data_IF_595855065457
#
_entry.id   IF_595855065457
#
_cell.length_a   1.000
_cell.length_b   1.000
_cell.length_c   1.000
_cell.angle_alpha   90.00
_cell.angle_beta   90.00
_cell.angle_gamma   90.00
#
_symmetry.space_group_name_H-M   'P 1'
#
loop_
_entity.id
_entity.type
_entity.pdbx_description
1 polymer ?
#
# COMPACT_ATOMS: atom_id res chain seq x y z
N UNK A 1 -16.78 -1.62 -84.82
CA UNK A 1 -17.75 -0.13 -85.22
C UNK A 1 -16.43 0.58 -85.28
N UNK A 2 -16.39 1.29 -86.85
CA UNK A 2 -15.45 2.23 -86.60
C UNK A 2 -16.77 3.64 -86.83
N UNK A 3 -16.52 4.89 -86.29
CA UNK A 3 -17.40 6.02 -86.57
C UNK A 3 -15.96 7.00 -85.92
N UNK A 4 -15.49 7.64 -87.09
CA UNK A 4 -15.76 9.41 -87.34
C UNK A 4 -14.38 10.40 -86.24
N UNK A 5 -13.18 10.04 -86.30
CA UNK A 5 -12.51 11.35 -86.21
C UNK A 5 -13.24 12.78 -87.53
N UNK A 6 -13.78 13.41 -86.46
CA UNK A 6 -13.88 14.57 -87.05
C UNK A 6 -12.92 15.57 -86.91
N UNK A 7 -12.40 15.96 -88.26
CA UNK A 7 -11.84 16.87 -88.36
C UNK A 7 -11.56 18.71 -87.91
N UNK A 8 -10.53 18.83 -87.09
CA UNK A 8 -11.19 20.23 -87.04
C UNK A 8 -10.32 21.18 -87.84
N UNK A 9 -11.08 21.84 -87.91
CA UNK A 9 -10.56 22.90 -89.58
C UNK A 9 -9.48 23.97 -88.72
N UNK A 10 -8.52 24.30 -89.68
CA UNK A 10 -7.33 24.81 -89.06
C UNK A 10 -7.84 26.63 -89.29
N UNK A 11 -7.46 27.67 -88.31
CA UNK A 11 -7.98 29.05 -88.28
C UNK A 11 -7.21 29.31 -89.62
N UNK A 12 -8.06 29.54 -90.89
CA UNK A 12 -7.81 30.72 -91.84
C UNK A 12 -7.48 32.12 -91.13
N UNK A 13 -6.18 32.67 -91.29
CA UNK A 13 -6.63 34.26 -90.96
C UNK A 13 -5.51 35.06 -90.47
N UNK A 14 -3.80 35.08 -90.94
CA UNK A 14 -3.27 35.37 -90.33
C UNK A 14 -3.31 37.71 -90.52
N UNK A 15 -3.73 38.39 -89.57
CA UNK A 15 -3.89 39.38 -89.88
C UNK A 15 -2.74 40.26 -90.47
N UNK A 16 -2.65 40.69 -91.54
CA UNK A 16 -1.45 41.47 -91.98
C UNK A 16 -0.61 42.50 -91.00
N UNK A 17 0.29 42.32 -90.93
CA UNK A 17 1.15 43.50 -90.39
C UNK A 17 0.80 44.71 -90.69
N UNK A 18 0.32 45.85 -89.94
CA UNK A 18 0.46 47.15 -90.17
C UNK A 18 -0.38 47.93 -88.85
N UNK A 19 0.18 47.44 -87.81
CA UNK A 19 -0.60 48.34 -86.63
C UNK A 19 0.68 48.56 -85.48
N UNK A 20 1.28 49.53 -85.75
CA UNK A 20 1.74 50.92 -84.95
C UNK A 20 1.59 50.70 -83.73
N UNK A 21 2.92 50.30 -83.27
CA UNK A 21 3.56 50.28 -81.44
C UNK A 21 2.79 50.85 -80.62
N UNK A 22 2.08 50.21 -80.12
CA UNK A 22 1.43 51.22 -78.68
C UNK A 22 1.68 50.42 -78.04
N UNK A 23 2.31 50.09 -76.73
CA UNK A 23 2.61 49.78 -75.69
C UNK A 23 1.69 48.98 -74.79
N UNK A 24 0.81 48.01 -74.95
CA UNK A 24 0.52 47.29 -74.20
C UNK A 24 0.71 46.45 -73.12
N UNK A 25 1.55 47.53 -72.44
CA UNK A 25 2.32 47.24 -71.05
C UNK A 25 1.18 46.54 -70.22
N UNK A 26 0.60 45.61 -70.55
CA UNK A 26 -0.02 44.50 -69.14
C UNK A 26 -0.25 44.81 -68.01
N UNK A 27 -0.47 46.08 -67.11
CA UNK A 27 -0.13 46.50 -65.89
C UNK A 27 0.20 44.97 -65.21
N UNK A 28 1.47 44.95 -64.80
CA UNK A 28 1.66 44.31 -63.68
C UNK A 28 1.22 44.71 -62.56
N UNK A 29 0.24 44.20 -62.11
CA UNK A 29 -0.96 44.53 -61.01
C UNK A 29 0.20 44.52 -59.71
N UNK A 30 0.68 45.97 -59.41
CA UNK A 30 1.17 45.99 -57.72
C UNK A 30 1.83 45.50 -56.94
N UNK A 31 0.47 44.47 -56.51
CA UNK A 31 0.11 44.35 -55.08
C UNK A 31 0.32 42.37 -55.29
N UNK A 32 0.69 41.92 -56.49
CA UNK A 32 1.23 40.31 -56.06
C UNK A 32 2.61 40.30 -55.57
N UNK A 33 2.96 39.95 -54.07
CA UNK A 33 4.19 39.56 -54.16
C UNK A 33 5.08 38.87 -55.15
N UNK A 34 6.46 39.29 -55.11
CA UNK A 34 7.19 39.08 -56.08
C UNK A 34 8.00 37.92 -55.89
N UNK A 35 8.26 36.65 -56.28
CA UNK A 35 8.64 35.03 -56.22
C UNK A 35 9.86 35.26 -55.52
N UNK A 36 10.35 36.16 -55.27
CA UNK A 36 11.74 36.61 -54.35
C UNK A 36 10.94 36.38 -52.77
N UNK A 37 9.87 37.88 -52.64
CA UNK A 37 8.98 38.12 -51.28
C UNK A 37 8.78 36.64 -50.79
N UNK A 38 7.94 36.06 -51.69
CA UNK A 38 7.39 34.47 -51.55
C UNK A 38 8.84 33.62 -50.85
N UNK A 39 9.54 33.70 -51.54
CA UNK A 39 10.83 32.55 -51.16
C UNK A 39 11.09 33.11 -49.92
N UNK A 40 11.44 34.19 -49.63
CA UNK A 40 11.88 35.29 -48.89
C UNK A 40 10.65 34.52 -47.06
N UNK A 41 9.46 34.84 -47.85
CA UNK A 41 8.60 34.34 -46.46
C UNK A 41 8.42 32.84 -46.03
N UNK A 42 8.76 32.00 -47.37
CA UNK A 42 8.40 30.52 -46.71
C UNK A 42 10.36 30.41 -46.13
N UNK A 43 11.21 30.82 -46.38
CA UNK A 43 12.37 30.83 -45.74
C UNK A 43 12.63 30.98 -44.47
N UNK A 44 11.78 32.21 -43.92
CA UNK A 44 11.70 32.67 -42.33
C UNK A 44 10.68 32.35 -41.84
N UNK A 45 9.67 31.75 -42.31
CA UNK A 45 8.65 30.86 -41.64
C UNK A 45 9.09 29.23 -41.60
N UNK A 46 10.36 28.90 -41.93
CA UNK A 46 10.77 27.42 -42.16
C UNK A 46 11.80 27.92 -40.64
N UNK A 47 12.48 28.65 -40.96
CA UNK A 47 13.41 29.28 -39.40
C UNK A 47 12.76 29.06 -38.23
N UNK A 48 11.23 30.03 -38.27
CA UNK A 48 10.48 30.04 -37.09
C UNK A 48 10.28 29.04 -36.66
N UNK A 49 9.92 27.31 -37.64
CA UNK A 49 9.22 26.14 -37.34
C UNK A 49 10.67 25.47 -36.68
N UNK A 50 11.65 25.22 -37.45
CA UNK A 50 12.73 25.36 -36.59
C UNK A 50 13.10 25.05 -35.29
N UNK A 51 13.17 26.69 -34.92
CA UNK A 51 13.61 27.14 -33.56
C UNK A 51 12.34 26.54 -32.34
N UNK A 52 10.70 26.52 -33.12
CA UNK A 52 10.04 26.09 -31.97
C UNK A 52 10.21 24.37 -32.06
N UNK A 53 10.35 23.78 -32.95
CA UNK A 53 10.71 22.40 -33.23
C UNK A 53 12.04 22.02 -31.80
N UNK A 54 13.02 22.70 -32.02
CA UNK A 54 14.29 22.65 -31.21
C UNK A 54 13.62 22.92 -29.29
N UNK A 55 12.57 23.86 -29.22
CA UNK A 55 12.02 24.57 -28.06
C UNK A 55 11.48 23.34 -27.52
N UNK A 56 10.37 22.56 -28.40
CA UNK A 56 9.68 21.08 -28.19
C UNK A 56 10.52 20.22 -27.94
N UNK A 57 11.47 19.84 -28.82
CA UNK A 57 12.18 19.15 -28.03
C UNK A 57 13.51 18.75 -26.90
N UNK A 58 13.74 20.19 -26.45
CA UNK A 58 13.94 20.62 -25.04
C UNK A 58 13.21 19.92 -23.97
N UNK A 59 11.64 20.59 -24.09
CA UNK A 59 10.88 20.55 -23.21
C UNK A 59 10.68 19.19 -23.36
N UNK A 60 10.71 18.51 -24.29
CA UNK A 60 10.62 16.68 -24.41
C UNK A 60 11.61 16.09 -23.50
N UNK A 61 12.08 16.35 -23.50
CA UNK A 61 13.65 15.97 -22.56
C UNK A 61 13.56 16.39 -21.36
N UNK A 62 13.08 17.58 -21.11
CA UNK A 62 12.85 17.72 -19.39
C UNK A 62 11.53 16.90 -18.80
N UNK A 63 10.84 16.39 -19.64
CA UNK A 63 9.54 15.93 -19.30
C UNK A 63 10.19 14.55 -18.59
N UNK A 64 10.67 13.70 -19.74
CA UNK A 64 11.47 12.53 -19.67
C UNK A 64 12.09 12.57 -18.36
N UNK A 65 13.43 13.83 -18.19
CA UNK A 65 14.00 13.38 -17.26
C UNK A 65 12.94 13.44 -15.99
N UNK A 66 12.07 14.08 -15.63
CA UNK A 66 10.86 13.88 -14.48
C UNK A 66 9.87 12.87 -14.76
N UNK A 67 10.20 12.58 -15.83
CA UNK A 67 9.10 10.98 -15.44
C UNK A 67 9.77 10.20 -15.23
N UNK A 68 11.23 10.02 -15.04
CA UNK A 68 11.94 8.75 -14.64
C UNK A 68 12.11 9.54 -13.47
N UNK A 69 12.73 10.44 -13.03
CA UNK A 69 12.44 10.85 -10.99
C UNK A 69 11.31 10.69 -10.39
N UNK A 70 9.94 10.80 -11.25
CA UNK A 70 8.68 10.15 -10.45
C UNK A 70 8.28 8.77 -10.82
N UNK A 71 8.74 7.85 -11.28
CA UNK A 71 9.30 6.86 -11.58
C UNK A 71 10.42 6.14 -10.50
N UNK A 72 10.93 6.33 -10.47
CA UNK A 72 11.92 6.03 -9.04
C UNK A 72 11.80 6.10 -7.73
N UNK A 73 10.84 7.69 -7.58
CA UNK A 73 10.04 7.95 -6.13
C UNK A 73 8.77 6.45 -6.22
N UNK A 74 7.70 6.20 -7.01
CA UNK A 74 7.05 5.03 -7.25
C UNK A 74 7.70 3.87 -7.10
N UNK A 75 8.81 3.84 -7.29
CA UNK A 75 9.43 2.32 -7.17
C UNK A 75 9.78 2.14 -5.08
N UNK A 76 10.35 3.31 -4.77
CA UNK A 76 10.85 3.31 -3.56
C UNK A 76 9.29 3.27 -2.90
N UNK A 77 8.12 4.22 -3.01
CA UNK A 77 7.28 3.90 -2.13
C UNK A 77 6.62 3.01 -2.22
N UNK A 78 6.56 1.97 -3.19
CA UNK A 78 5.97 0.25 -3.12
C UNK A 78 6.77 -0.38 -2.12
N UNK A 79 8.26 -0.42 -2.76
CA UNK A 79 8.92 -0.78 -1.71
C UNK A 79 8.49 -0.90 -0.13
N UNK A 80 8.11 0.55 0.19
CA UNK A 80 7.96 0.97 1.57
C UNK A 80 6.66 0.24 2.06
N UNK A 81 5.62 0.54 0.76
CA UNK A 81 4.67 -0.01 1.37
C UNK A 81 4.46 -1.44 1.21
N UNK A 82 5.33 -2.45 0.76
CA UNK A 82 5.51 -3.64 1.22
C UNK A 82 6.15 -4.16 2.56
N UNK A 83 7.25 -3.52 3.06
CA UNK A 83 7.48 -3.05 4.08
C UNK A 83 6.59 -3.46 5.17
N UNK A 84 5.87 -2.21 5.62
CA UNK A 84 4.65 -1.82 5.99
C UNK A 84 3.57 -2.92 6.21
N UNK A 85 3.31 -3.64 5.01
CA UNK A 85 2.40 -4.74 5.26
C UNK A 85 3.24 -6.08 5.93
N UNK A 86 4.24 -5.75 5.93
CA UNK A 86 4.60 -7.32 6.40
C UNK A 86 4.68 -7.00 7.90
N UNK A 87 5.39 -5.65 8.66
CA UNK A 87 5.16 -5.49 10.10
C UNK A 87 3.59 -5.46 10.61
N UNK A 88 2.32 -5.01 9.72
CA UNK A 88 1.25 -5.20 10.02
C UNK A 88 0.81 -6.73 10.32
N UNK A 89 1.62 -7.05 9.33
CA UNK A 89 1.23 -8.50 9.65
C UNK A 89 1.67 -9.34 10.78
N UNK A 90 3.18 -8.81 11.11
CA UNK A 90 4.12 -9.49 12.19
C UNK A 90 2.53 -8.46 13.26
N UNK A 91 2.40 -7.90 13.21
CA UNK A 91 2.17 -6.85 15.01
C UNK A 91 0.23 -7.62 14.98
N UNK A 92 -0.45 -7.92 14.44
CA UNK A 92 -1.70 -8.83 13.65
C UNK A 92 -1.37 -9.90 14.49
N UNK A 93 -0.07 -10.90 14.36
CA UNK A 93 0.00 -12.24 14.69
C UNK A 93 0.56 -11.44 16.49
N UNK A 94 1.14 -11.04 16.82
CA UNK A 94 1.12 -10.68 18.24
C UNK A 94 0.32 -10.14 18.88
N UNK A 95 -0.66 -9.81 18.11
CA UNK A 95 -2.14 -9.09 18.98
C UNK A 95 -2.54 -10.60 18.97
N UNK A 96 -3.24 -11.40 18.71
CA UNK A 96 -3.63 -12.66 18.16
C UNK A 96 -2.90 -13.30 19.85
N UNK A 97 -1.72 -13.50 19.46
CA UNK A 97 -1.04 -14.15 20.84
C UNK A 97 -1.61 -13.44 22.11
N UNK A 98 -1.57 -12.15 22.25
CA UNK A 98 -1.82 -11.56 23.60
C UNK A 98 -3.45 -11.66 23.85
N UNK A 99 -4.09 -10.89 22.84
CA UNK A 99 -5.67 -11.50 23.32
C UNK A 99 -5.75 -13.16 23.82
N UNK A 100 -5.51 -14.15 23.09
CA UNK A 100 -5.38 -15.31 23.98
C UNK A 100 -4.44 -15.47 25.37
N UNK A 101 -3.55 -14.69 25.48
CA UNK A 101 -2.67 -14.81 26.78
C UNK A 101 -3.63 -14.05 27.93
N UNK A 102 -4.17 -12.92 27.39
CA UNK A 102 -5.38 -11.93 28.27
C UNK A 102 -6.45 -13.32 28.52
N UNK A 103 -6.81 -14.18 27.91
CA UNK A 103 -8.36 -15.10 28.11
C UNK A 103 -7.49 -15.84 28.98
N UNK A 104 -6.65 -16.18 29.10
CA UNK A 104 -6.07 -17.05 29.72
C UNK A 104 -5.80 -16.75 31.11
N UNK A 105 -5.74 -15.90 31.38
CA UNK A 105 -5.25 -15.25 32.84
C UNK A 105 -6.49 -14.69 33.30
N UNK A 106 -8.02 -14.20 32.57
CA UNK A 106 -9.04 -13.73 32.38
C UNK A 106 -9.64 -15.38 33.37
N UNK A 107 -9.60 -16.54 32.68
CA UNK A 107 -10.11 -18.13 32.94
C UNK A 107 -9.05 -18.19 34.32
N UNK A 108 -8.04 -18.12 34.48
CA UNK A 108 -6.73 -18.54 35.92
C UNK A 108 -7.81 -17.66 36.78
N UNK A 109 -8.07 -16.37 36.70
CA UNK A 109 -8.76 -15.13 37.67
C UNK A 109 -9.71 -16.35 38.69
N UNK A 110 -10.65 -16.20 37.53
CA UNK A 110 -12.49 -16.70 37.34
C UNK A 110 -11.76 -18.15 38.67
N UNK A 111 -11.35 -19.27 38.08
CA UNK A 111 -10.81 -20.42 38.59
C UNK A 111 -10.26 -19.96 40.37
N UNK A 112 -9.40 -18.81 40.50
CA UNK A 112 -8.55 -18.40 41.73
C UNK A 112 -9.57 -18.03 42.83
N UNK A 113 -10.97 -17.01 42.19
CA UNK A 113 -11.98 -16.58 42.49
C UNK A 113 -12.70 -17.79 43.12
N UNK A 114 -12.83 -18.56 42.12
CA UNK A 114 -13.87 -19.83 42.17
C UNK A 114 -13.47 -20.62 43.53
N UNK A 115 -11.95 -20.36 43.53
CA UNK A 115 -11.18 -21.40 44.80
C UNK A 115 -11.00 -20.75 46.33
N UNK A 116 -11.66 -19.15 46.12
CA UNK A 116 -11.30 -18.46 47.06
C UNK A 116 -11.27 -19.20 49.04
N UNK A 117 -10.00 -19.18 49.45
CA UNK A 117 -9.68 -19.50 50.55
C UNK A 117 -10.90 -19.02 52.13
N UNK A 118 -11.15 -17.85 51.50
CA UNK A 118 -12.50 -17.37 52.41
C UNK A 118 -13.30 -18.08 52.29
N UNK A 119 -13.98 -18.69 51.08
CA UNK A 119 -15.45 -19.27 51.05
C UNK A 119 -15.21 -20.65 51.88
N UNK A 120 -14.22 -21.20 51.71
CA UNK A 120 -13.95 -22.27 52.20
C UNK A 120 -13.70 -22.33 53.58
N UNK A 121 -13.56 -21.14 54.45
CA UNK A 121 -13.05 -20.92 55.58
C UNK A 121 -14.21 -20.48 56.39
N UNK A 122 -15.56 -19.38 55.49
CA UNK A 122 -16.73 -19.26 55.96
C UNK A 122 -17.26 -20.47 55.71
N UNK A 123 -17.26 -21.65 54.85
CA UNK A 123 -18.37 -22.93 54.83
C UNK A 123 -17.79 -24.19 56.33
N UNK A 124 -16.35 -23.73 56.45
CA UNK A 124 -15.59 -24.91 57.41
C UNK A 124 -16.36 -23.85 58.98
N UNK A 125 -16.49 -22.73 58.99
CA UNK A 125 -16.95 -21.87 60.00
C UNK A 125 -18.58 -22.21 60.81
N UNK A 126 -18.88 -22.08 59.36
CA UNK A 126 -20.48 -22.39 59.41
C UNK A 126 -20.64 -23.63 60.14
N UNK A 127 -19.81 -25.10 59.71
CA UNK A 127 -20.22 -26.05 59.90
C UNK A 127 -19.54 -26.13 61.86
N UNK A 128 -18.64 -25.71 61.83
CA UNK A 128 -18.16 -25.64 63.19
C UNK A 128 -19.44 -24.62 64.37
N UNK A 129 -19.94 -23.33 63.72
CA UNK A 129 -20.83 -23.23 64.46
C UNK A 129 -22.15 -23.94 64.96
N UNK A 130 -22.68 -24.73 63.73
CA UNK A 130 -24.16 -25.62 63.33
C UNK A 130 -23.77 -26.68 64.81
N UNK A 131 -22.35 -26.82 64.57
CA UNK A 131 -22.50 -28.16 65.67
C UNK A 131 -22.11 -27.82 67.34
N UNK A 132 -21.32 -26.27 67.38
CA UNK A 132 -21.48 -25.73 68.83
C UNK A 132 -23.35 -25.04 69.59
N UNK A 133 -24.18 -24.61 68.67
CA UNK A 133 -24.99 -24.29 68.58
C UNK A 133 -26.68 -25.37 68.48
N UNK A 134 -26.32 -26.72 68.27
CA UNK A 134 -26.89 -27.76 68.26
C UNK A 134 -26.05 -29.18 68.48
N UNK A 135 -25.88 -29.21 69.91
CA UNK A 135 -25.13 -30.65 70.20
C UNK A 135 -25.63 -31.80 70.53
N UNK A 136 -27.07 -31.70 69.87
CA UNK A 136 -27.95 -32.64 70.17
C UNK A 136 -27.52 -34.42 69.37
N UNK A 137 -27.09 -34.15 68.21
CA UNK A 137 -26.33 -35.39 67.62
C UNK A 137 -25.25 -36.16 67.37
N UNK A 138 -24.77 -35.70 68.95
CA UNK A 138 -23.00 -36.41 69.58
C UNK A 138 -23.40 -37.47 71.11
N UNK A 139 -24.54 -38.30 70.66
CA UNK A 139 -24.52 -39.00 71.36
C UNK A 139 -24.55 -40.81 71.03
N UNK A 140 -23.69 -41.17 70.20
CA UNK A 140 -23.31 -42.58 70.11
C UNK A 140 -22.07 -42.87 70.07
N UNK A 141 -21.25 -43.53 71.03
CA UNK A 141 -20.06 -43.88 71.02
C UNK A 141 -19.63 -44.46 69.60
N UNK A 142 -20.59 -45.49 68.41
CA UNK A 142 -20.04 -46.12 67.72
C UNK A 142 -20.08 -44.93 66.39
N UNK A 143 -19.80 -43.60 66.32
CA UNK A 143 -19.54 -43.09 65.36
C UNK A 143 -18.37 -41.95 65.46
N UNK A 144 -17.03 -42.45 65.69
CA UNK A 144 -15.80 -41.72 65.51
C UNK A 144 -15.49 -41.82 64.41
N UNK A 145 -15.93 -42.23 63.15
CA UNK A 145 -15.60 -42.14 61.65
C UNK A 145 -16.20 -41.17 61.17
N UNK A 146 -15.32 -40.31 60.12
CA UNK A 146 -15.33 -39.39 58.92
C UNK A 146 -15.82 -38.17 59.81
N UNK A 147 -14.84 -37.42 60.13
CA UNK A 147 -14.11 -36.03 60.23
C UNK A 147 -13.00 -35.92 59.72
N UNK A 148 -12.58 -36.53 58.18
CA UNK A 148 -11.44 -36.03 57.95
C UNK A 148 -10.73 -36.78 56.06
N UNK A 149 -11.05 -36.41 55.72
CA UNK A 149 -10.49 -37.46 54.47
C UNK A 149 -9.09 -36.31 54.12
N UNK A 150 -8.47 -37.22 54.47
CA UNK A 150 -7.06 -37.17 53.48
C UNK A 150 -6.53 -35.30 53.43
N UNK A 151 -5.09 -35.29 54.45
CA UNK A 151 -4.17 -34.45 54.88
C UNK A 151 -2.95 -35.46 53.82
N UNK A 152 -2.68 -35.23 52.19
CA UNK A 152 -1.55 -35.43 52.54
C UNK A 152 -1.48 -35.53 50.31
N UNK A 153 -1.37 -34.97 49.66
CA UNK A 153 -1.54 -34.91 48.27
C UNK A 153 0.01 -33.84 48.42
N UNK A 154 1.06 -35.05 47.90
CA UNK A 154 2.18 -35.22 47.78
C UNK A 154 2.18 -34.83 46.51
N UNK A 155 2.30 -33.56 45.67
CA UNK A 155 2.74 -33.52 44.30
C UNK A 155 3.80 -33.84 43.57
N UNK A 156 4.22 -35.07 43.24
CA UNK A 156 5.40 -34.82 42.57
C UNK A 156 5.16 -34.71 41.15
N UNK A 157 5.44 -33.05 40.46
CA UNK A 157 5.85 -32.36 39.64
C UNK A 157 6.66 -33.50 38.73
N UNK A 158 6.61 -34.33 37.35
CA UNK A 158 7.23 -34.61 36.76
C UNK A 158 7.36 -33.41 35.64
N UNK A 159 8.86 -33.05 35.74
CA UNK A 159 9.46 -31.93 34.82
C UNK A 159 10.21 -30.37 35.51
N UNK A 160 10.20 -30.58 36.14
CA UNK A 160 10.87 -29.61 36.98
C UNK A 160 12.43 -29.80 36.78
N UNK A 161 13.53 -29.74 35.25
CA UNK A 161 14.64 -29.35 35.30
C UNK A 161 15.43 -28.95 35.94
N UNK A 162 16.44 -29.43 36.70
CA UNK A 162 17.54 -29.52 37.30
C UNK A 162 17.88 -27.92 37.43
N UNK A 163 17.63 -27.49 38.89
CA UNK A 163 18.19 -25.79 38.93
C UNK A 163 19.85 -25.94 38.52
N UNK A 164 20.28 -25.21 38.10
CA UNK A 164 21.80 -25.19 38.34
C UNK A 164 22.42 -24.39 39.48
N UNK A 165 23.54 -25.26 39.83
CA UNK A 165 24.01 -24.69 41.32
C UNK A 165 25.00 -23.28 41.16
N UNK A 166 24.37 -22.22 41.26
CA UNK A 166 25.19 -21.02 41.23
C UNK A 166 26.58 -21.15 42.43
N UNK A 167 27.87 -20.94 41.28
CA UNK A 167 29.08 -21.40 42.00
C UNK A 167 28.70 -19.60 42.94
N UNK A 168 30.25 -19.86 43.81
CA UNK A 168 29.82 -18.82 44.51
C UNK A 168 31.45 -17.50 43.83
N UNK A 169 30.53 -16.68 43.34
CA UNK A 169 32.02 -15.55 42.92
C UNK A 169 32.42 -15.10 43.97
N UNK A 170 33.67 -15.22 43.46
CA UNK A 170 35.05 -14.43 43.85
C UNK A 170 35.29 -13.04 44.59
N UNK A 171 35.61 -12.67 45.54
CA UNK A 171 35.41 -11.41 45.58
C UNK A 171 36.65 -10.54 44.39
N UNK A 172 36.00 -9.32 43.89
CA UNK A 172 37.30 -8.79 43.41
C UNK A 172 37.87 -7.68 43.71
N UNK A 173 39.20 -7.66 43.65
CA UNK A 173 40.36 -6.89 43.93
C UNK A 173 40.31 -5.32 43.86
#
# INVERSE_FOLDING_TARGET
>A
MEHYTTPVPLPQGLPRSDEKGDNMRVPVNPEEPSRAELLAAIQGSRVALEGKIETVAVEVNLLLADLRKVSDKVTVAEGSIVKLQMEVGALRKQMVKANSTVGQLEAWLEDAEGRSVVGTWVDLMGKVRDIMVSPRAVISPSAVIAIFPSARVIVSLPGLGKVPKRRPSAPES
#
